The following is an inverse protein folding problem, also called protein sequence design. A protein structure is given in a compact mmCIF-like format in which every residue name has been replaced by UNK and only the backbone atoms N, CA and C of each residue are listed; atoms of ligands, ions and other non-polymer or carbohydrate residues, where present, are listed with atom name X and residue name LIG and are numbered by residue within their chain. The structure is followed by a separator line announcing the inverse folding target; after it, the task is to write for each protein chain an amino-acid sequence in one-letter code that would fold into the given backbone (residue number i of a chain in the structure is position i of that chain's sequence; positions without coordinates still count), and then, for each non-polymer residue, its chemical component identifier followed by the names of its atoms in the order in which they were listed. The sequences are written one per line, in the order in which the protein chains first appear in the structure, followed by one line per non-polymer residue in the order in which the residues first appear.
data_IF_362896496839
#
_entry.id   IF_362896496839
#
_cell.length_a   1.000
_cell.length_b   1.000
_cell.length_c   1.000
_cell.angle_alpha   90.00
_cell.angle_beta   90.00
_cell.angle_gamma   90.00
#
_symmetry.space_group_name_H-M   'P 1'
#
loop_
_entity.id
_entity.type
_entity.pdbx_description
1 polymer ?
#
# COMPACT_ATOMS: atom_id res chain seq x y z
N UNK A 1 27.42 -11.05 -10.67
CA UNK A 1 26.31 -9.93 -11.72
C UNK A 1 24.93 -10.01 -11.72
N UNK A 2 24.31 -9.21 -11.45
CA UNK A 2 22.67 -9.42 -11.16
C UNK A 2 21.82 -9.73 -12.87
N UNK A 3 21.28 -10.82 -12.83
CA UNK A 3 20.33 -10.81 -14.12
C UNK A 3 19.41 -10.18 -14.50
N UNK A 4 18.49 -10.43 -15.28
CA UNK A 4 17.17 -9.54 -15.72
C UNK A 4 15.89 -9.99 -15.23
N UNK A 5 16.14 -11.65 -14.70
CA UNK A 5 15.20 -11.83 -13.69
C UNK A 5 15.59 -11.28 -12.29
N UNK A 6 16.10 -11.25 -12.00
CA UNK A 6 16.78 -10.88 -10.35
C UNK A 6 16.46 -9.48 -10.57
N UNK A 7 16.70 -8.66 -11.97
CA UNK A 7 16.57 -7.20 -11.79
C UNK A 7 15.04 -7.17 -11.50
N UNK A 8 14.39 -7.85 -12.18
CA UNK A 8 12.96 -7.62 -12.19
C UNK A 8 11.53 -7.70 -10.82
N UNK A 9 12.44 -8.68 -10.06
CA UNK A 9 12.56 -9.07 -9.14
C UNK A 9 12.33 -7.83 -7.91
N UNK A 10 13.75 -7.61 -8.17
CA UNK A 10 14.14 -6.56 -7.23
C UNK A 10 13.31 -5.37 -7.40
N UNK A 11 12.98 -4.87 -8.87
CA UNK A 11 12.38 -3.66 -9.39
C UNK A 11 10.43 -3.67 -8.70
N UNK A 12 10.32 -5.24 -8.79
CA UNK A 12 8.58 -5.35 -8.31
C UNK A 12 8.82 -5.66 -6.33
N UNK A 13 9.73 -5.23 -5.75
CA UNK A 13 9.98 -5.61 -4.47
C UNK A 13 9.89 -3.82 -3.77
N UNK A 14 10.73 -3.78 -4.82
CA UNK A 14 11.06 -1.92 -4.62
C UNK A 14 9.74 -1.09 -4.38
N UNK A 15 8.47 -1.67 -5.59
CA UNK A 15 7.88 -1.11 -6.33
C UNK A 15 6.92 -1.02 -4.96
N UNK A 16 6.63 -2.21 -4.60
CA UNK A 16 5.90 -2.75 -3.33
C UNK A 16 5.50 -2.01 -2.29
N UNK A 17 7.15 -1.82 -1.89
CA UNK A 17 7.88 -1.35 -0.54
C UNK A 17 7.45 0.40 -0.75
N UNK A 18 7.67 0.98 -1.93
CA UNK A 18 7.35 2.48 -1.46
C UNK A 18 5.84 2.53 -1.62
N UNK A 19 5.24 1.52 -2.50
CA UNK A 19 3.31 1.90 -2.58
C UNK A 19 2.93 2.04 -1.23
N UNK A 20 3.42 0.60 -0.30
CA UNK A 20 3.27 0.26 1.46
C UNK A 20 3.94 1.78 2.04
N UNK A 21 4.32 2.65 1.72
CA UNK A 21 4.96 3.74 2.53
C UNK A 21 4.29 4.85 2.12
N UNK A 22 3.83 5.45 0.83
CA UNK A 22 2.68 5.92 0.15
C UNK A 22 1.56 5.53 1.03
N UNK A 23 0.82 4.28 1.14
CA UNK A 23 -0.29 4.09 1.81
C UNK A 23 -0.06 4.57 3.08
N UNK A 24 0.90 3.86 4.06
CA UNK A 24 0.98 4.43 5.68
C UNK A 24 0.62 5.69 5.69
N UNK A 25 1.70 6.46 4.73
CA UNK A 25 1.82 7.90 5.15
C UNK A 25 0.32 8.49 5.20
N UNK A 26 -0.33 8.08 3.83
CA UNK A 26 -2.33 8.69 3.92
C UNK A 26 -2.64 8.25 4.95
N UNK A 27 -2.32 6.77 5.39
CA UNK A 27 -2.88 6.80 6.53
C UNK A 27 -2.76 7.60 7.66
N UNK A 28 -1.34 7.97 8.09
CA UNK A 28 -1.09 8.41 8.86
C UNK A 28 -1.52 10.03 9.18
N UNK A 29 -1.63 10.45 7.77
CA UNK A 29 -2.03 12.10 7.60
C UNK A 29 -3.36 11.84 8.15
N UNK A 30 -4.80 10.64 7.34
CA UNK A 30 -6.04 10.62 7.71
C UNK A 30 -5.72 10.53 9.12
N UNK A 31 -5.23 9.85 10.10
CA UNK A 31 -5.38 9.69 11.46
C UNK A 31 -4.88 11.18 12.04
N UNK A 32 -4.46 11.89 11.69
CA UNK A 32 -3.73 13.50 12.32
C UNK A 32 -4.75 14.39 12.12
N UNK A 33 -5.54 14.30 11.29
CA UNK A 33 -6.91 15.58 10.77
C UNK A 33 -8.26 14.46 11.11
N UNK A 34 -8.18 13.71 12.06
CA UNK A 34 -9.16 13.04 12.78
C UNK A 34 -10.16 11.83 11.32
N UNK A 35 -9.42 11.97 10.49
CA UNK A 35 -10.06 10.76 9.59
C UNK A 35 -10.17 9.38 9.75
N UNK A 36 -11.38 8.66 9.37
CA UNK A 36 -11.37 7.18 9.56
C UNK A 36 -11.31 6.31 7.91
N UNK A 37 -10.88 7.68 7.24
CA UNK A 37 -10.94 6.84 5.53
C UNK A 37 -9.92 7.75 4.82
N UNK A 38 -9.14 6.77 3.90
CA UNK A 38 -8.37 8.03 2.93
C UNK A 38 -8.60 6.95 1.64
N UNK A 39 -8.13 7.93 0.65
CA UNK A 39 -7.82 7.41 -0.46
C UNK A 39 -6.93 7.45 -1.14
N UNK A 40 -6.65 6.20 -1.84
CA UNK A 40 -5.12 6.30 -2.56
C UNK A 40 -5.73 6.26 -4.14
N UNK A 41 -4.78 6.97 -4.50
CA UNK A 41 -5.28 7.05 -6.31
C UNK A 41 -3.89 5.97 -6.80
N UNK A 42 -4.31 4.82 -7.68
CA UNK A 42 -3.74 3.95 -8.40
C UNK A 42 -3.99 2.51 -7.50
N UNK A 43 -3.69 1.59 -8.21
CA UNK A 43 -4.13 0.16 -7.83
C UNK A 43 -3.33 -0.11 -6.79
N UNK A 44 -4.23 -0.96 -5.95
CA UNK A 44 -3.09 -1.64 -4.51
C UNK A 44 -3.00 -3.04 -4.87
N UNK A 45 -1.92 -3.67 -5.18
CA UNK A 45 -1.27 -4.53 -5.02
C UNK A 45 -2.24 -5.79 -4.11
N UNK A 46 -2.54 -7.10 -4.33
CA UNK A 46 -3.43 -8.16 -3.80
C UNK A 46 -2.62 -8.22 -1.99
N UNK A 47 -1.11 -8.06 -2.04
CA UNK A 47 -0.77 -8.77 -0.98
C UNK A 47 -0.58 -7.63 -0.32
N UNK A 48 -0.85 -6.42 -0.71
CA UNK A 48 -0.97 -5.21 0.33
C UNK A 48 -2.57 -5.40 0.66
N UNK A 49 -3.09 -5.34 0.22
CA UNK A 49 -4.93 -5.51 0.53
C UNK A 49 -4.89 -6.56 1.29
N UNK A 50 -4.23 -7.72 1.12
CA UNK A 50 -4.19 -8.31 2.45
C UNK A 50 -3.81 -8.09 3.67
N UNK A 51 -2.41 -7.89 3.62
CA UNK A 51 -1.84 -7.13 4.90
C UNK A 51 -2.84 -5.97 5.81
N UNK A 52 -3.17 -5.25 4.75
CA UNK A 52 -4.35 -4.11 5.67
C UNK A 52 -5.05 -5.09 5.83
N UNK A 53 -6.27 -5.85 5.52
CA UNK A 53 -7.08 -6.60 5.71
C UNK A 53 -6.74 -7.22 6.95
N UNK A 54 -5.81 -7.70 7.40
CA UNK A 54 -5.21 -8.24 8.64
C UNK A 54 -4.67 -7.78 9.81
N UNK A 55 -4.85 -6.09 9.43
CA UNK A 55 -4.60 -5.27 10.42
C UNK A 55 -5.87 -4.19 10.53
N UNK A 56 -6.92 -4.80 10.26
CA UNK A 56 -8.27 -4.51 10.81
C UNK A 56 -8.50 -3.26 9.29
N UNK A 57 -7.81 -3.13 8.43
CA UNK A 57 -8.51 -2.15 7.58
C UNK A 57 -9.54 -2.76 6.46
N UNK A 58 -10.32 -2.05 6.09
CA UNK A 58 -11.20 -2.58 5.09
C UNK A 58 -10.67 -1.43 3.52
N UNK A 59 -11.03 -2.17 2.33
CA UNK A 59 -10.86 -1.67 1.17
C UNK A 59 -11.76 -1.43 0.24
N UNK A 60 -12.26 -0.77 0.22
CA UNK A 60 -12.96 -0.95 -1.07
C UNK A 60 -12.73 0.69 -2.52
N UNK A 61 -12.31 -0.05 -3.32
CA UNK A 61 -12.27 0.40 -4.63
C UNK A 61 -11.52 1.65 -4.46
N UNK A 62 -10.01 1.31 -4.25
CA UNK A 62 -8.86 2.39 -3.77
C UNK A 62 -9.27 3.41 -2.36
N UNK A 63 -10.47 2.81 -1.34
CA UNK A 63 -10.27 3.64 -0.27
C UNK A 63 -10.29 3.08 0.90
N UNK A 64 -9.60 3.37 1.67
CA UNK A 64 -9.18 2.50 3.00
C UNK A 64 -9.73 2.76 4.19
N UNK A 65 -10.25 2.13 4.99
CA UNK A 65 -11.41 2.71 5.73
C UNK A 65 -11.00 1.58 7.20
N UNK A 66 -10.71 2.03 8.47
CA UNK A 66 -10.77 1.90 9.46
C UNK A 66 -11.53 0.79 10.76
#
# INVERSE_FOLDING_TARGET
MINAKQAREQAQENKIKLLRTDIETAIKKAISKGRTKTTISGQIPACIVEELQNNGFRINNGSIER
#
